data_IF_476698468386
#
_entry.id   IF_476698468386
#
_cell.length_a   1.000
_cell.length_b   1.000
_cell.length_c   1.000
_cell.angle_alpha   90.00
_cell.angle_beta   90.00
_cell.angle_gamma   90.00
#
_symmetry.space_group_name_H-M   'P 1'
#
loop_
_entity.id
_entity.type
_entity.pdbx_description
1 polymer ?
#
# COMPACT_ATOMS: atom_id res chain seq x y z
N UNK A 1 16.90 11.77 13.46
CA UNK A 1 16.97 11.04 13.18
C UNK A 1 15.91 10.37 11.99
N UNK A 2 16.04 10.36 10.91
CA UNK A 2 15.48 10.14 9.87
C UNK A 2 14.64 8.58 10.07
N UNK A 3 13.42 8.56 10.01
CA UNK A 3 12.29 7.82 10.63
C UNK A 3 12.28 6.48 9.16
N UNK A 4 12.26 5.58 9.06
CA UNK A 4 12.01 4.47 8.23
C UNK A 4 10.43 4.18 8.31
N UNK A 5 9.78 5.17 6.89
CA UNK A 5 8.41 4.45 7.08
C UNK A 5 8.35 3.72 6.37
N UNK A 6 7.38 2.38 6.65
CA UNK A 6 6.94 1.20 5.91
C UNK A 6 6.84 1.84 4.02
N UNK A 7 7.83 1.17 3.46
CA UNK A 7 7.98 1.72 1.65
C UNK A 7 6.21 1.14 1.31
N UNK A 8 5.87 2.20 0.34
CA UNK A 8 4.68 1.58 -0.20
C UNK A 8 4.55 0.19 -0.78
N UNK A 9 3.96 -0.57 -0.22
CA UNK A 9 4.08 -2.12 -0.77
C UNK A 9 2.39 -2.60 -1.06
N UNK A 10 2.53 -3.58 -2.06
CA UNK A 10 1.54 -4.13 -2.68
C UNK A 10 1.02 -5.91 -1.90
N UNK A 11 0.36 -5.90 -1.36
CA UNK A 11 0.28 -7.32 -0.63
C UNK A 11 -0.65 -8.43 -1.85
N UNK A 12 -0.06 -9.34 -2.23
CA UNK A 12 -0.42 -10.70 -2.88
C UNK A 12 -0.32 -12.02 -2.49
N UNK A 13 -1.15 -12.47 -2.23
CA UNK A 13 -1.39 -14.28 -1.70
C UNK A 13 -0.39 -14.23 -0.65
N UNK A 14 -0.45 -13.23 0.17
CA UNK A 14 0.73 -13.12 1.66
C UNK A 14 1.72 -12.92 1.43
N UNK A 15 2.28 -12.32 0.08
CA UNK A 15 3.67 -12.10 -0.48
C UNK A 15 3.18 -10.32 -0.54
N UNK A 16 4.34 -9.32 0.02
CA UNK A 16 4.69 -7.87 -0.24
C UNK A 16 5.49 -7.84 -1.37
N UNK A 17 5.08 -6.82 -1.97
CA UNK A 17 5.61 -6.57 -3.40
C UNK A 17 6.13 -4.77 -3.09
N UNK A 18 7.40 -4.63 -3.44
CA UNK A 18 7.62 -2.92 -3.34
C UNK A 18 7.24 -2.65 -4.49
N UNK A 19 6.98 -1.31 -4.31
CA UNK A 19 6.92 -0.05 -5.81
C UNK A 19 7.55 -0.35 -7.17
N UNK A 20 6.83 -0.95 -8.25
CA UNK A 20 7.63 -0.92 -9.37
C UNK A 20 7.98 -2.52 -9.24
N UNK A 21 8.02 -3.12 -8.51
CA UNK A 21 8.09 -4.67 -8.62
C UNK A 21 6.86 -5.92 -9.24
N UNK A 22 7.50 -6.33 -10.00
CA UNK A 22 6.32 -7.02 -10.61
C UNK A 22 6.17 -8.67 -10.63
N UNK A 23 5.01 -9.37 -10.63
CA UNK A 23 4.99 -10.64 -10.77
C UNK A 23 4.03 -11.59 -11.12
N UNK A 24 3.93 -12.58 -11.39
CA UNK A 24 3.01 -13.33 -11.68
C UNK A 24 2.02 -14.12 -10.66
N UNK A 25 1.00 -13.47 -10.75
CA UNK A 25 0.11 -13.68 -9.16
C UNK A 25 -0.50 -15.44 -9.24
N UNK A 26 -0.48 -16.00 -7.91
CA UNK A 26 -0.75 -17.22 -7.62
C UNK A 26 -1.98 -17.15 -7.16
N UNK A 27 -2.54 -17.94 -8.07
CA UNK A 27 -4.04 -18.13 -7.33
C UNK A 27 -4.29 -19.70 -7.10
N UNK A 28 -4.86 -19.52 -5.29
CA UNK A 28 -5.17 -20.84 -4.65
C UNK A 28 -5.24 -22.34 -5.27
N UNK A 29 -6.55 -22.48 -6.69
CA UNK A 29 -6.93 -23.39 -7.07
C UNK A 29 -6.05 -23.79 -8.85
N UNK A 30 -5.38 -22.66 -8.66
CA UNK A 30 -4.72 -23.14 -10.15
C UNK A 30 -2.87 -22.74 -10.58
N UNK A 31 -2.38 -22.00 -9.17
CA UNK A 31 -0.89 -21.86 -9.03
C UNK A 31 -0.77 -20.97 -9.86
N UNK A 32 0.95 -20.66 -10.12
CA UNK A 32 1.46 -19.13 -10.78
C UNK A 32 0.58 -19.18 -12.00
N UNK A 33 0.01 -18.01 -12.85
CA UNK A 33 -0.48 -17.87 -13.42
C UNK A 33 -0.04 -16.81 -14.98
N UNK A 34 1.45 -17.75 -15.66
CA UNK A 34 2.49 -17.25 -16.20
C UNK A 34 1.54 -16.35 -17.11
N UNK A 35 0.80 -15.74 -17.53
CA UNK A 35 0.06 -15.06 -18.39
C UNK A 35 -0.51 -13.84 -18.02
N UNK A 36 -0.13 -13.30 -16.59
CA UNK A 36 -0.86 -12.41 -16.19
C UNK A 36 0.60 -11.91 -15.30
N UNK A 37 0.98 -10.11 -15.39
CA UNK A 37 1.87 -10.04 -14.96
C UNK A 37 1.15 -8.34 -14.07
N UNK A 38 1.12 -8.66 -12.47
CA UNK A 38 1.07 -7.76 -11.92
C UNK A 38 2.42 -7.21 -11.64
N UNK A 39 1.91 -5.64 -11.25
CA UNK A 39 2.72 -4.95 -10.76
C UNK A 39 2.68 -3.53 -9.73
N UNK A 40 3.71 -3.79 -8.62
CA UNK A 40 3.12 -3.07 -7.47
C UNK A 40 3.32 -0.93 -7.89
N UNK A 41 2.20 -0.22 -8.02
CA UNK A 41 2.18 1.20 -8.03
C UNK A 41 1.50 1.67 -6.94
N UNK A 42 2.94 1.94 -5.79
CA UNK A 42 2.85 2.53 -4.78
C UNK A 42 2.27 1.47 -3.58
N UNK A 43 0.63 1.51 -3.66
CA UNK A 43 0.27 0.52 -3.32
C UNK A 43 -1.03 -0.18 -4.42
N UNK A 44 -0.99 0.17 -5.18
CA UNK A 44 -2.52 0.09 -5.49
C UNK A 44 -1.37 -1.30 -6.44
N UNK A 45 -2.03 -2.64 -6.96
CA UNK A 45 -1.86 -3.97 -7.42
C UNK A 45 -2.59 -3.64 -9.27
N UNK A 46 -1.44 -3.19 -10.54
CA UNK A 46 -2.10 -3.31 -11.17
C UNK A 46 -1.88 -4.45 -12.19
N UNK A 47 -2.96 -5.17 -12.77
CA UNK A 47 -2.44 -6.44 -13.71
C UNK A 47 -2.66 -6.29 -14.94
N UNK A 48 -1.94 -6.82 -16.03
CA UNK A 48 -2.21 -6.99 -17.32
C UNK A 48 -1.59 -8.51 -18.06
N UNK A 49 -2.68 -8.31 -18.70
CA UNK A 49 -2.66 -9.91 -19.78
C UNK A 49 -1.23 -10.10 -20.25
N UNK A 50 -0.47 -11.34 -20.52
CA UNK A 50 0.32 -11.41 -21.58
C UNK A 50 -0.39 -11.66 -22.68
N UNK A 51 -0.03 -10.63 -23.97
CA UNK A 51 -0.72 -11.56 -25.15
C UNK A 51 0.70 -11.97 -26.13
N UNK A 52 0.79 -13.65 -26.31
CA UNK A 52 1.67 -14.17 -26.97
C UNK A 52 1.16 -13.89 -28.51
N UNK A 53 2.39 -13.41 -29.23
CA UNK A 53 2.31 -13.83 -30.65
C UNK A 53 1.64 -14.79 -31.52
N UNK A 54 0.54 -14.56 -32.42
CA UNK A 54 -0.30 -16.05 -32.96
C UNK A 54 0.39 -16.02 -33.95
N UNK A 55 1.68 -16.02 -34.66
CA UNK A 55 2.74 -16.30 -35.10
C UNK A 55 4.36 -16.22 -35.05
N UNK A 56 5.01 -17.36 -34.92
CA UNK A 56 6.38 -17.82 -34.31
C UNK A 56 7.15 -17.94 -35.53
N UNK A 57 8.77 -17.04 -35.58
CA UNK A 57 9.27 -17.68 -36.39
C UNK A 57 10.17 -18.71 -36.45
N UNK A 58 9.16 -20.33 -36.36
CA UNK A 58 9.60 -21.40 -36.32
C UNK A 58 8.62 -22.16 -36.62
N UNK A 59 8.90 -23.50 -37.05
CA UNK A 59 7.94 -24.64 -37.77
C UNK A 59 7.38 -24.91 -36.16
N UNK A 60 7.97 -25.21 -34.87
CA UNK A 60 7.40 -26.10 -33.54
C UNK A 60 8.08 -25.44 -32.46
N UNK A 61 7.08 -24.28 -32.34
CA UNK A 61 7.22 -23.52 -30.67
C UNK A 61 6.91 -23.92 -29.67
N UNK A 62 7.67 -24.30 -29.01
CA UNK A 62 7.60 -25.26 -27.83
C UNK A 62 7.06 -24.27 -26.44
N UNK A 63 6.33 -25.10 -25.39
CA UNK A 63 5.81 -24.29 -24.34
C UNK A 63 6.98 -24.78 -23.35
N UNK A 64 6.92 -24.09 -22.48
CA UNK A 64 8.29 -24.06 -21.46
C UNK A 64 7.61 -23.67 -20.02
N UNK A 65 8.14 -24.12 -19.17
CA UNK A 65 7.41 -23.74 -17.44
C UNK A 65 8.11 -22.97 -17.08
N UNK A 66 6.92 -21.77 -16.78
CA UNK A 66 7.27 -20.29 -15.99
C UNK A 66 7.09 -19.50 -17.02
N UNK A 67 6.97 -20.24 -17.99
CA UNK A 67 6.52 -18.65 -19.60
C UNK A 67 5.48 -19.02 -20.13
N UNK A 68 4.53 -17.90 -20.19
CA UNK A 68 3.37 -17.65 -20.90
C UNK A 68 3.41 -18.02 -22.30
N UNK A 69 4.40 -17.58 -23.25
CA UNK A 69 4.75 -18.02 -24.87
C UNK A 69 5.20 -19.05 -24.62
N UNK A 70 4.72 -19.47 -25.85
CA UNK A 70 6.23 -20.74 -26.40
C UNK A 70 7.47 -19.82 -27.01
N UNK A 71 8.69 -20.49 -27.41
CA UNK A 71 10.04 -20.51 -27.51
C UNK A 71 9.99 -21.21 -28.68
N UNK A 72 10.58 -20.61 -29.37
CA UNK A 72 11.64 -21.31 -30.80
C UNK A 72 12.64 -22.19 -30.74
N UNK A 73 13.37 -23.34 -30.31
CA UNK A 73 14.70 -23.85 -29.80
C UNK A 73 15.49 -23.70 -31.10
N UNK A 74 16.44 -23.54 -30.64
CA UNK A 74 17.77 -22.92 -31.24
C UNK A 74 18.06 -21.49 -31.86
N UNK A 75 17.40 -20.51 -31.65
CA UNK A 75 17.34 -19.06 -31.24
C UNK A 75 17.79 -19.21 -29.62
N UNK A 76 19.15 -18.56 -29.53
CA UNK A 76 19.33 -18.07 -28.58
C UNK A 76 18.74 -17.07 -27.69
N UNK A 77 17.76 -17.13 -26.92
CA UNK A 77 16.96 -16.07 -26.42
C UNK A 77 18.02 -15.20 -25.83
N UNK A 78 17.90 -14.01 -26.79
CA UNK A 78 18.22 -12.24 -26.06
C UNK A 78 17.63 -12.64 -24.64
N UNK A 79 17.77 -12.99 -23.44
CA UNK A 79 17.39 -13.03 -22.31
C UNK A 79 17.08 -11.68 -22.04
N UNK A 80 16.25 -11.26 -22.38
CA UNK A 80 15.39 -9.93 -22.07
C UNK A 80 15.30 -10.00 -20.18
N UNK A 81 16.63 -10.16 -19.62
CA UNK A 81 16.24 -9.93 -18.22
C UNK A 81 16.00 -8.40 -17.84
N UNK A 82 14.69 -8.20 -17.26
CA UNK A 82 15.12 -6.81 -16.80
C UNK A 82 15.76 -6.66 -15.80
N UNK A 83 16.53 -5.84 -16.61
CA UNK A 83 18.17 -4.79 -15.51
C UNK A 83 17.51 -4.67 -14.85
N UNK A 84 17.84 -5.52 -13.70
CA UNK A 84 17.44 -4.90 -12.44
C UNK A 84 18.47 -3.41 -12.25
N UNK A 85 18.51 -2.54 -12.46
CA UNK A 85 19.02 -1.55 -12.39
C UNK A 85 18.27 -1.46 -10.57
N UNK A 86 18.80 -1.75 -9.63
CA UNK A 86 18.79 -1.48 -8.43
C UNK A 86 19.26 -0.02 -8.07
N UNK A 87 18.35 0.62 -8.40
CA UNK A 87 18.43 2.28 -7.82
C UNK A 87 18.27 2.21 -6.50
N UNK A 88 19.10 1.89 -5.93
CA UNK A 88 18.86 2.49 -4.50
C UNK A 88 19.46 3.81 -3.77
N UNK A 89 18.30 4.37 -4.29
CA UNK A 89 17.59 6.06 -4.32
C UNK A 89 17.09 5.33 -2.97
N UNK A 90 17.05 6.10 -1.65
CA UNK A 90 15.87 5.42 -0.89
C UNK A 90 15.12 6.82 -1.20
N UNK A 91 13.93 6.65 -1.16
CA UNK A 91 12.92 6.97 -1.19
C UNK A 91 12.37 7.74 0.00
N UNK A 92 13.09 9.06 0.31
CA UNK A 92 12.77 10.37 1.16
C UNK A 92 11.49 10.63 0.67
N UNK A 93 10.21 10.29 1.75
CA UNK A 93 9.13 10.60 1.38
C UNK A 93 9.09 12.83 1.24
N UNK A 94 9.36 13.21 0.40
CA UNK A 94 9.08 14.48 0.62
C UNK A 94 7.74 14.99 0.04
N UNK A 95 6.85 15.00 1.15
CA UNK A 95 5.43 15.10 0.87
C UNK A 95 4.64 15.67 2.53
N UNK A 96 3.86 16.79 2.63
CA UNK A 96 3.55 17.06 3.97
C UNK A 96 2.87 15.88 4.38
N UNK A 97 3.50 15.55 5.61
CA UNK A 97 2.91 14.71 6.52
C UNK A 97 2.17 14.84 7.62
N UNK A 98 1.03 14.73 7.68
CA UNK A 98 -0.01 15.31 8.75
C UNK A 98 -0.05 13.96 9.96
N UNK A 99 0.49 14.59 11.32
CA UNK A 99 0.72 13.95 12.57
C UNK A 99 -1.44 13.30 12.58
N UNK A 100 -0.88 12.41 13.30
CA UNK A 100 -2.08 11.42 13.37
C UNK A 100 -2.02 11.13 15.09
N UNK A 101 -2.94 11.24 15.96
CA UNK A 101 -2.94 11.18 17.60
C UNK A 101 -4.21 10.35 17.98
N UNK A 102 -3.75 9.57 19.00
CA UNK A 102 -5.34 8.69 19.62
C UNK A 102 -4.76 9.56 21.21
N UNK A 103 -6.29 9.46 21.69
CA UNK A 103 -6.37 9.36 23.14
C UNK A 103 -7.51 8.31 23.41
N UNK A 104 -7.43 7.37 24.65
CA UNK A 104 -8.65 6.36 24.70
C UNK A 104 -9.09 7.57 26.82
N UNK A 105 -10.00 7.51 27.01
CA UNK A 105 -10.66 7.37 28.36
C UNK A 105 -11.59 6.38 28.31
N UNK A 106 -11.34 5.97 29.53
CA UNK A 106 -12.68 4.76 29.89
C UNK A 106 -13.45 5.06 31.66
N UNK A 107 -14.07 5.07 31.38
CA UNK A 107 -15.39 6.05 32.49
C UNK A 107 -16.81 4.80 32.69
N UNK A 108 -17.01 3.94 33.71
CA UNK A 108 -18.02 3.47 33.82
C UNK A 108 -18.86 2.47 32.55
N UNK A 109 -17.78 1.38 32.11
CA UNK A 109 -18.05 0.54 30.76
C UNK A 109 -18.38 1.35 29.81
N UNK A 110 -17.71 2.70 28.98
CA UNK A 110 -18.23 3.19 28.02
C UNK A 110 -16.58 4.01 27.86
N UNK A 111 -16.18 3.53 26.86
CA UNK A 111 -14.86 3.80 26.48
C UNK A 111 -15.13 4.69 25.34
N UNK A 112 -13.82 6.09 25.40
CA UNK A 112 -14.25 7.33 24.56
C UNK A 112 -12.76 6.91 23.89
N UNK A 113 -13.02 6.66 22.49
CA UNK A 113 -11.55 6.30 21.37
C UNK A 113 -11.61 7.79 21.11
N UNK A 114 -10.52 8.52 20.98
CA UNK A 114 -10.48 9.78 19.94
C UNK A 114 -8.92 10.11 18.85
N UNK A 115 -9.69 10.10 17.62
CA UNK A 115 -8.58 10.18 16.80
C UNK A 115 -8.31 11.75 16.26
N UNK A 116 -6.79 12.14 16.22
CA UNK A 116 -6.77 13.80 15.59
C UNK A 116 -6.17 13.72 14.89
N UNK A 117 -6.44 14.44 13.64
CA UNK A 117 -5.98 14.29 12.39
C UNK A 117 -5.62 16.04 12.56
N UNK A 118 -3.97 16.34 11.92
CA UNK A 118 -3.66 17.98 11.68
C UNK A 118 -3.94 18.25 10.29
N UNK A 119 -4.68 19.38 9.82
CA UNK A 119 -5.06 19.48 8.20
C UNK A 119 -4.47 20.91 7.90
N UNK A 120 -3.29 20.47 7.38
CA UNK A 120 -2.87 22.15 7.17
C UNK A 120 -3.83 23.08 6.08
N UNK A 121 -4.59 22.97 5.48
CA UNK A 121 -5.79 24.06 4.23
C UNK A 121 -7.35 23.67 5.04
N UNK A 122 -8.36 24.27 5.80
CA UNK A 122 -7.27 25.17 6.21
C UNK A 122 -6.24 24.78 7.69
N UNK A 123 -6.02 25.39 8.07
CA UNK A 123 -4.78 25.24 9.22
C UNK A 123 -5.85 24.71 11.01
N UNK A 124 -6.06 23.14 10.82
CA UNK A 124 -7.28 23.09 12.12
C UNK A 124 -7.00 21.44 12.66
N UNK A 125 -7.45 20.99 13.49
CA UNK A 125 -7.48 19.75 13.88
C UNK A 125 -8.60 18.92 13.70
N UNK A 126 -8.95 18.02 13.09
CA UNK A 126 -10.32 17.50 12.76
C UNK A 126 -9.95 16.06 13.79
N UNK A 127 -11.15 15.91 14.90
CA UNK A 127 -10.84 14.87 16.44
C UNK A 127 -12.17 13.99 15.80
N UNK A 128 -12.46 13.05 15.24
CA UNK A 128 -13.13 12.03 15.46
C UNK A 128 -13.32 11.34 16.91
N UNK A 129 -14.38 11.67 17.40
CA UNK A 129 -14.38 10.95 18.61
C UNK A 129 -15.98 9.78 18.63
N UNK A 130 -15.18 8.23 19.07
CA UNK A 130 -16.30 7.40 19.14
C UNK A 130 -16.50 6.85 20.68
N UNK A 131 -17.35 6.99 21.23
CA UNK A 131 -18.40 6.28 22.49
C UNK A 131 -18.82 4.76 22.38
N UNK A 132 -17.67 4.08 22.70
CA UNK A 132 -18.26 2.47 23.28
C UNK A 132 -18.85 1.94 24.35
N UNK A 133 -19.53 1.44 24.47
CA UNK A 133 -20.66 1.14 25.51
C UNK A 133 -20.48 -0.71 25.47
N UNK A 134 -20.31 -1.35 26.20
CA UNK A 134 -20.44 -2.88 26.20
C UNK A 134 -19.22 -3.47 24.85
N UNK A 135 -18.16 -2.67 24.44
CA UNK A 135 -17.71 -3.54 23.25
C UNK A 135 -19.03 -2.23 22.02
N UNK A 136 -20.21 -2.54 22.04
CA UNK A 136 -20.98 -1.44 20.96
C UNK A 136 -20.34 -0.11 20.72
N UNK A 137 -20.59 0.86 19.74
CA UNK A 137 -20.54 2.34 19.27
C UNK A 137 -21.65 2.55 20.04
N UNK A 138 -21.80 3.73 20.49
CA UNK A 138 -22.83 4.41 20.95
C UNK A 138 -23.20 5.40 19.95
N UNK A 139 -22.34 6.19 20.13
CA UNK A 139 -22.16 7.50 19.49
C UNK A 139 -20.78 7.78 18.73
N UNK A 140 -20.86 8.71 17.85
CA UNK A 140 -19.98 9.30 16.58
C UNK A 140 -19.97 10.39 16.23
N UNK A 141 -19.48 10.95 16.63
CA UNK A 141 -19.00 12.41 15.50
C UNK A 141 -17.86 13.17 15.13
N UNK A 142 -17.59 14.04 14.74
CA UNK A 142 -16.19 15.02 14.32
C UNK A 142 -16.36 16.30 14.98
N UNK A 143 -15.29 16.40 15.41
CA UNK A 143 -15.39 17.97 16.02
C UNK A 143 -13.96 18.39 14.98
N UNK A 144 -14.30 19.90 14.87
CA UNK A 144 -12.95 20.44 14.73
C UNK A 144 -12.38 21.87 15.28
N UNK A 145 -11.00 21.22 16.37
CA UNK A 145 -10.43 22.21 17.27
C UNK A 145 -9.43 22.98 16.41
N UNK A 146 -9.17 24.43 17.13
CA UNK A 146 -8.03 25.13 16.53
C UNK A 146 -6.67 24.50 16.60
N UNK A 147 -5.67 24.65 16.23
CA UNK A 147 -4.40 23.89 16.37
C UNK A 147 -3.85 24.20 17.94
N UNK A 148 -3.87 25.83 18.18
CA UNK A 148 -3.31 26.63 19.15
C UNK A 148 -4.27 25.59 20.67
N UNK A 149 -5.69 25.46 20.49
CA UNK A 149 -5.90 24.63 21.35
C UNK A 149 -5.83 23.47 21.11
N UNK A 150 -5.54 22.44 20.49
CA UNK A 150 -5.07 20.77 20.34
C UNK A 150 -3.60 21.09 20.84
N UNK A 151 -2.85 21.98 20.90
CA UNK A 151 -1.64 21.83 21.86
C UNK A 151 -1.71 21.92 23.01
N UNK A 152 -2.81 22.17 23.44
CA UNK A 152 -3.11 22.18 24.95
C UNK A 152 -3.58 20.88 25.74
N UNK A 153 -3.72 20.41 24.65
CA UNK A 153 -4.51 18.58 25.18
C UNK A 153 -3.31 17.54 25.14
N UNK A 154 -2.76 17.30 26.43
CA UNK A 154 -1.57 16.37 26.72
C UNK A 154 -2.33 15.29 26.68
N UNK A 155 -3.05 15.07 26.63
CA UNK A 155 -3.80 13.75 26.21
C UNK A 155 -3.83 13.04 25.01
N UNK A 156 -3.37 14.01 23.86
CA UNK A 156 -3.08 12.73 22.88
C UNK A 156 -1.59 12.79 22.56
N UNK A 157 -2.04 11.28 22.06
CA UNK A 157 -0.40 10.86 21.96
C UNK A 157 -0.14 10.73 20.30
N UNK A 158 0.80 11.04 20.10
CA UNK A 158 1.03 11.12 18.36
C UNK A 158 1.87 9.15 17.89
N UNK A 159 0.30 8.83 16.83
CA UNK A 159 0.68 7.31 16.71
C UNK A 159 1.50 7.19 15.57
N UNK A 160 0.98 7.86 14.45
CA UNK A 160 1.61 7.86 13.22
C UNK A 160 1.74 9.64 12.49
N UNK A 161 2.02 9.46 11.25
CA UNK A 161 1.62 10.72 10.09
C UNK A 161 1.40 10.01 8.87
N UNK A 162 0.08 10.48 8.53
CA UNK A 162 -0.58 10.02 7.10
C UNK A 162 -0.12 11.08 6.45
N UNK A 163 -0.60 10.76 4.70
CA UNK A 163 -0.79 11.41 3.93
C UNK A 163 -1.92 11.50 3.36
N UNK A 164 -2.73 12.93 3.02
CA UNK A 164 -3.61 12.93 2.31
C UNK A 164 -3.85 12.23 1.09
N UNK A 165 -4.44 11.20 1.05
CA UNK A 165 -4.91 10.83 -0.76
C UNK A 165 -5.99 11.54 -1.43
N UNK A 166 -5.21 12.79 -2.02
CA UNK A 166 -5.62 13.18 -3.35
C UNK A 166 -6.58 12.55 -3.76
#
# INVERSE_FOLDING_TARGET
SPVLCSLPVCVSNGKTYSHGESWHPNLRAFGIVECVLCTCNVTKQECKKIHCPNRYPCKHPQKIDGKCCKVCPGKKAKEELPSQNFDSKGYFCGEETMPVYESVFMEDGETTRKIALETERPPQVEVHVWTIRKGILQHFHIEKISKRMFEELHHFKLVTRTTLSK
#
